data_IF_074557443806
#
_entry.id   IF_074557443806
#
_cell.length_a   1.000
_cell.length_b   1.000
_cell.length_c   1.000
_cell.angle_alpha   90.00
_cell.angle_beta   90.00
_cell.angle_gamma   90.00
#
_symmetry.space_group_name_H-M   'P 1'
#
loop_
_entity.id
_entity.type
_entity.pdbx_description
1 polymer ?
#
# COMPACT_ATOMS: atom_id res chain seq x y z
N UNK A 1 -2.49 -19.09 3.78
CA UNK A 1 -0.92 -19.55 2.90
C UNK A 1 -0.21 -18.18 3.48
N UNK A 2 -0.88 -17.14 2.87
CA UNK A 2 0.27 -15.91 2.74
C UNK A 2 0.61 -15.42 4.39
N UNK A 3 2.09 -14.81 4.67
CA UNK A 3 2.45 -14.65 5.68
C UNK A 3 1.74 -12.78 5.59
N UNK A 4 2.36 -12.23 4.43
CA UNK A 4 1.78 -10.68 4.01
C UNK A 4 2.07 -10.64 2.46
N UNK A 5 1.41 -9.66 2.35
CA UNK A 5 2.33 -9.25 0.52
C UNK A 5 2.82 -7.59 0.77
N UNK A 6 4.13 -7.85 0.31
CA UNK A 6 4.89 -6.68 -0.07
C UNK A 6 5.20 -5.53 -1.35
N UNK A 7 4.94 -4.85 -1.47
CA UNK A 7 5.13 -3.94 -2.47
C UNK A 7 6.29 -2.81 -2.64
N UNK A 8 6.65 -2.51 -3.16
CA UNK A 8 8.24 -1.58 -3.40
C UNK A 8 7.61 -0.11 -3.32
N UNK A 9 7.95 0.79 -3.18
CA UNK A 9 7.66 2.12 -3.52
C UNK A 9 9.02 3.12 -3.82
N UNK A 10 9.12 3.90 -4.84
CA UNK A 10 9.94 4.80 -5.56
C UNK A 10 9.79 6.04 -3.91
N UNK A 11 8.62 6.49 -3.71
CA UNK A 11 8.24 7.79 -2.73
C UNK A 11 7.50 7.30 -1.40
N UNK A 12 8.13 6.05 -0.79
CA UNK A 12 7.54 5.70 0.49
C UNK A 12 6.50 6.51 1.35
N UNK A 13 6.86 7.90 1.78
CA UNK A 13 6.17 8.70 2.13
C UNK A 13 4.70 9.18 1.56
N UNK A 14 4.81 9.20 0.61
CA UNK A 14 3.60 9.37 -0.46
C UNK A 14 2.97 8.43 -0.94
N UNK A 15 3.51 6.89 -1.01
CA UNK A 15 2.90 5.69 -0.86
C UNK A 15 1.94 5.60 0.44
N UNK A 16 2.39 5.68 1.69
CA UNK A 16 1.91 5.96 2.81
C UNK A 16 0.51 6.47 2.94
N UNK A 17 0.69 8.01 2.36
CA UNK A 17 -0.70 8.61 2.42
C UNK A 17 -1.80 8.02 1.65
N UNK A 18 -1.46 7.69 0.52
CA UNK A 18 -2.45 7.01 -0.35
C UNK A 18 -2.79 5.88 0.39
N UNK A 19 -1.99 4.93 1.32
CA UNK A 19 -2.76 3.47 1.30
C UNK A 19 -3.33 4.06 2.85
N UNK A 20 -2.66 4.13 3.60
CA UNK A 20 -3.80 5.12 4.81
C UNK A 20 -5.31 5.41 4.42
N UNK A 21 -5.32 6.30 3.79
CA UNK A 21 -6.26 6.40 2.47
C UNK A 21 -7.37 5.18 2.31
N UNK A 22 -6.79 5.12 1.32
CA UNK A 22 -7.10 4.03 0.29
C UNK A 22 -7.79 2.58 1.25
N UNK A 23 -6.80 2.00 2.38
CA UNK A 23 -7.25 1.08 3.42
C UNK A 23 -8.07 1.51 4.71
N UNK A 24 -7.55 2.85 5.06
CA UNK A 24 -8.82 3.42 5.66
C UNK A 24 -10.09 2.86 5.58
N UNK A 25 -10.66 3.34 4.37
CA UNK A 25 -11.60 3.05 3.58
C UNK A 25 -12.40 1.68 4.29
N UNK A 26 -11.15 0.62 4.07
CA UNK A 26 -11.67 -0.85 4.54
C UNK A 26 -11.81 -1.17 5.69
N UNK A 27 -11.01 -0.31 7.24
CA UNK A 27 -11.48 -0.56 8.33
C UNK A 27 -9.54 -0.66 8.67
N UNK A 28 -8.98 -0.14 8.02
CA UNK A 28 -7.45 -0.28 8.53
C UNK A 28 -6.47 0.81 8.99
N UNK A 29 -6.20 0.74 9.81
CA UNK A 29 -5.49 1.76 10.98
C UNK A 29 -4.44 2.13 10.00
N UNK A 30 -3.52 3.66 10.27
CA UNK A 30 -2.91 3.82 9.55
C UNK A 30 -1.54 2.88 9.47
N UNK A 31 -0.35 2.97 8.23
CA UNK A 31 0.51 2.26 8.43
C UNK A 31 1.53 2.53 9.26
N UNK A 32 1.84 1.22 9.90
CA UNK A 32 3.14 1.26 11.47
C UNK A 32 4.05 0.78 10.38
N UNK A 33 5.25 2.40 11.40
CA UNK A 33 6.72 2.07 10.79
C UNK A 33 7.24 0.90 11.68
N UNK A 34 7.44 -0.16 10.26
CA UNK A 34 8.73 -1.17 11.05
C UNK A 34 9.60 -0.83 9.86
N UNK A 35 10.95 -0.49 10.48
CA UNK A 35 12.08 -0.40 9.16
C UNK A 35 12.86 -1.77 9.22
N UNK A 36 13.07 -1.79 8.14
CA UNK A 36 14.05 -3.38 7.90
C UNK A 36 15.58 -3.09 8.40
N UNK A 37 16.01 -4.11 8.97
CA UNK A 37 16.74 -4.37 9.29
C UNK A 37 18.07 -3.44 8.60
N UNK A 38 18.28 -3.65 7.75
CA UNK A 38 19.19 -2.84 6.29
C UNK A 38 18.85 -1.30 6.10
N UNK A 39 17.75 -1.27 6.80
CA UNK A 39 17.85 0.83 6.94
C UNK A 39 16.56 1.02 6.14
N UNK A 40 15.77 0.45 5.55
CA UNK A 40 14.79 0.73 4.55
C UNK A 40 13.44 0.73 5.19
N UNK A 41 12.84 1.81 4.85
CA UNK A 41 11.55 2.47 5.29
C UNK A 41 10.05 1.51 4.96
N UNK A 42 9.45 1.35 5.66
CA UNK A 42 8.84 0.07 5.48
C UNK A 42 7.45 0.60 6.25
N UNK A 43 6.42 0.30 5.91
CA UNK A 43 5.25 0.73 6.76
C UNK A 43 4.11 -0.78 6.08
N UNK A 44 3.26 -1.03 7.78
CA UNK A 44 2.63 -2.55 7.96
C UNK A 44 1.36 -1.57 8.34
N UNK A 45 0.00 -2.57 7.23
CA UNK A 45 -1.01 -2.39 7.19
C UNK A 45 -1.67 -4.07 7.63
N UNK A 46 -2.43 -3.93 8.84
CA UNK A 46 -3.16 -5.24 9.35
C UNK A 46 -5.03 -4.89 9.30
N UNK A 47 -5.32 -6.04 8.64
CA UNK A 47 -6.92 -5.82 8.73
C UNK A 47 -7.78 -7.38 8.56
N UNK A 48 -7.97 -7.68 9.49
CA UNK A 48 -8.68 -8.83 9.69
C UNK A 48 -7.63 -9.84 9.65
N UNK A 49 -7.03 -10.93 9.38
CA UNK A 49 -5.83 -11.80 9.93
C UNK A 49 -4.73 -11.90 8.52
N UNK A 50 -5.00 -10.59 7.74
CA UNK A 50 -4.04 -10.06 6.45
C UNK A 50 -2.92 -9.01 7.07
N UNK A 51 -2.63 -9.26 6.59
CA UNK A 51 -0.43 -8.25 6.47
C UNK A 51 -0.33 -7.26 4.94
N UNK A 52 -0.43 -6.48 4.31
CA UNK A 52 -0.30 -5.71 3.73
C UNK A 52 1.17 -4.70 3.64
N UNK A 53 2.05 -4.82 3.54
CA UNK A 53 3.60 -3.74 3.64
C UNK A 53 3.80 -2.81 2.40
N UNK A 54 4.55 -1.80 2.52
CA UNK A 54 5.02 -0.79 1.22
C UNK A 54 6.43 -0.72 2.23
N UNK A 55 7.70 -0.86 1.04
CA UNK A 55 8.83 -0.60 1.25
C UNK A 55 9.53 0.22 0.46
N UNK A 56 10.47 0.53 1.01
CA UNK A 56 11.52 0.79 -0.09
C UNK A 56 12.44 -0.44 -0.49
N UNK A 57 12.52 -0.90 -1.50
CA UNK A 57 13.60 -1.77 -2.05
C UNK A 57 15.10 -1.95 -1.23
N UNK A 58 14.59 -3.40 -1.24
CA UNK A 58 16.20 -3.92 -0.23
C UNK A 58 17.20 -3.82 -0.96
N UNK A 59 17.27 -3.57 -2.19
CA UNK A 59 18.60 -3.46 -3.26
C UNK A 59 19.25 -2.22 -2.79
N UNK A 60 18.35 -1.00 -2.75
CA UNK A 60 18.29 0.08 -3.23
C UNK A 60 18.35 0.93 -4.37
N UNK A 61 17.71 0.13 -5.17
CA UNK A 61 17.33 0.12 -6.70
C UNK A 61 15.98 0.50 -6.47
N UNK A 62 15.43 1.39 -8.02
CA UNK A 62 14.15 1.80 -7.97
C UNK A 62 12.99 0.91 -8.31
N UNK A 63 12.41 1.26 -7.41
CA UNK A 63 10.92 0.26 -7.91
C UNK A 63 10.31 -0.23 -9.22
N UNK A 64 9.71 -1.33 -9.22
CA UNK A 64 9.53 -1.04 -10.65
C UNK A 64 8.10 -1.43 -10.61
N UNK A 65 6.98 -1.75 -11.47
CA UNK A 65 5.64 -2.07 -11.02
C UNK A 65 5.62 -3.75 -11.89
N UNK A 66 5.53 -4.78 -11.72
CA UNK A 66 6.03 -6.27 -12.23
C UNK A 66 4.59 -5.90 -13.38
N UNK A 67 5.09 -6.88 -14.77
CA UNK A 67 3.89 -7.14 -15.65
C UNK A 67 3.56 -8.34 -14.98
N UNK A 68 1.95 -8.22 -14.86
CA UNK A 68 1.19 -9.49 -15.06
C UNK A 68 0.70 -9.16 -13.20
N UNK A 69 0.85 -8.21 -12.33
CA UNK A 69 0.76 -8.95 -11.17
C UNK A 69 -0.32 -8.21 -10.87
N UNK A 70 -1.15 -8.20 -9.53
CA UNK A 70 -2.31 -7.89 -9.18
C UNK A 70 -2.54 -8.08 -7.54
N UNK A 71 -2.76 -7.08 -7.01
CA UNK A 71 -2.78 -7.22 -5.39
C UNK A 71 -4.55 -6.28 -5.57
N UNK A 72 -5.37 -7.68 -5.02
CA UNK A 72 -6.48 -7.14 -4.90
C UNK A 72 -7.56 -6.91 -3.17
N UNK A 73 -7.83 -6.45 -2.89
CA UNK A 73 -8.49 -5.91 -1.67
C UNK A 73 -9.78 -6.30 -1.63
N UNK A 74 -10.81 -6.88 -1.09
CA UNK A 74 -11.99 -7.49 -0.74
C UNK A 74 -12.89 -6.03 -0.50
N UNK A 75 -13.89 -5.36 -0.61
CA UNK A 75 -14.82 -4.73 -0.16
C UNK A 75 -15.84 -5.52 0.36
N UNK A 76 -16.79 -5.08 1.37
CA UNK A 76 -17.54 -5.65 1.99
C UNK A 76 -19.09 -5.54 1.54
N UNK A 77 -18.83 -4.61 0.17
CA UNK A 77 -20.64 -4.28 0.10
C UNK A 77 -20.31 -3.09 -1.17
N UNK A 78 -21.24 -3.03 -1.98
CA UNK A 78 -20.92 -1.88 -3.28
C UNK A 78 -20.46 -0.22 -2.64
N UNK A 79 -21.44 0.07 -1.36
CA UNK A 79 -20.82 1.20 -0.86
C UNK A 79 -19.65 1.89 -0.58
N UNK A 80 -19.24 0.33 0.22
CA UNK A 80 -18.18 0.46 0.58
C UNK A 80 -16.64 0.43 -0.82
N UNK A 81 -16.87 -0.36 -1.44
CA UNK A 81 -16.25 0.15 -2.88
C UNK A 81 -16.34 1.26 -3.48
N UNK A 82 -17.60 1.79 -3.56
CA UNK A 82 -17.47 3.41 -4.31
C UNK A 82 -16.56 4.16 -3.08
N UNK A 83 -16.62 4.00 -1.92
CA UNK A 83 -16.10 5.48 -1.13
C UNK A 83 -14.25 4.63 -1.15
N UNK A 84 -14.18 3.33 -1.77
CA UNK A 84 -12.97 3.13 -1.63
C UNK A 84 -11.95 3.58 -3.08
N UNK A 85 -12.56 3.59 -4.30
CA UNK A 85 -12.42 4.33 -5.33
C UNK A 85 -12.37 5.24 -5.41
N UNK A 86 -13.05 6.49 -4.67
CA UNK A 86 -13.42 7.86 -4.52
C UNK A 86 -12.27 7.88 -4.10
N UNK A 87 -11.56 7.36 -2.58
CA UNK A 87 -10.37 7.57 -1.74
C UNK A 87 -9.31 7.69 -2.44
N UNK A 88 -9.12 6.76 -3.70
CA UNK A 88 -8.13 6.42 -4.81
C UNK A 88 -7.08 7.54 -5.26
N UNK A 89 -8.27 8.23 -6.51
CA UNK A 89 -7.92 9.67 -7.16
C UNK A 89 -7.50 11.10 -5.97
N UNK A 90 -8.32 10.62 -5.10
CA UNK A 90 -7.63 12.22 -3.73
C UNK A 90 -6.12 11.87 -3.52
N UNK A 91 -6.19 10.50 -3.40
CA UNK A 91 -4.88 10.19 -2.47
C UNK A 91 -3.60 10.37 -3.44
N UNK A 92 -4.46 10.01 -4.62
CA UNK A 92 -3.17 9.54 -6.24
C UNK A 92 -2.40 10.73 -6.67
N UNK A 93 -3.25 12.21 -6.37
CA UNK A 93 -2.35 13.31 -6.67
C UNK A 93 -1.03 13.23 -5.97
N UNK A 94 -0.88 12.75 -4.91
CA UNK A 94 0.48 13.10 -4.11
C UNK A 94 1.16 11.64 -4.68
N UNK A 95 0.88 10.96 -5.43
CA UNK A 95 2.32 9.70 -5.80
C UNK A 95 2.20 10.08 -7.40
N UNK A 96 3.59 9.28 -7.55
CA UNK A 96 3.86 9.60 -9.02
C UNK A 96 3.51 8.75 -9.85
N UNK A 97 3.67 9.16 -11.07
CA UNK A 97 3.06 8.39 -11.99
C UNK A 97 3.03 6.65 -12.36
N UNK A 98 4.55 6.61 -11.94
CA UNK A 98 5.56 5.05 -11.81
C UNK A 98 4.86 4.33 -10.85
N UNK A 99 4.15 4.91 -9.61
CA UNK A 99 4.28 4.22 -8.21
C UNK A 99 2.84 3.13 -8.92
N UNK A 100 2.92 1.99 -8.11
CA UNK A 100 2.37 0.84 -8.36
C UNK A 100 1.09 1.02 -7.28
N UNK A 101 0.02 0.31 -7.99
CA UNK A 101 -1.81 0.67 -7.04
C UNK A 101 -1.99 -0.82 -7.08
#
# INVERSE_FOLDING_TARGET
MFSHIMIGSNDIEKSKIFYDNVLGVLGAKEGVFMPNLTGQTRYFYFLDKNTFCITEPIDGNEAHPGNGNTVAFNVPDVETGNKWHAAGPVSYTHLRAHETL
#
